data_IF_651232420805
#
_entry.id   IF_651232420805
#
_cell.length_a   1.000
_cell.length_b   1.000
_cell.length_c   1.000
_cell.angle_alpha   90.00
_cell.angle_beta   90.00
_cell.angle_gamma   90.00
#
_symmetry.space_group_name_H-M   'P 1'
#
loop_
_entity.id
_entity.type
_entity.pdbx_description
1 polymer ?
#
# COMPACT_ATOMS: atom_id res chain seq x y z
N UNK A 1 15.31 5.85 7.60
CA UNK A 1 16.60 5.56 7.55
C UNK A 1 16.94 4.70 6.19
N UNK A 2 18.25 4.87 5.75
CA UNK A 2 19.04 4.63 4.29
C UNK A 2 19.20 3.73 4.60
N UNK A 3 18.63 2.23 4.49
CA UNK A 3 19.79 1.14 4.30
C UNK A 3 21.24 0.89 3.59
N UNK A 4 22.13 0.64 4.11
CA UNK A 4 23.35 0.39 2.72
C UNK A 4 23.38 -0.83 2.70
N UNK A 5 23.91 -1.50 1.41
CA UNK A 5 23.51 -2.38 0.96
C UNK A 5 24.69 -3.51 1.46
N UNK A 6 24.25 -4.61 0.13
CA UNK A 6 25.16 -5.66 0.66
C UNK A 6 24.82 -7.23 0.39
N UNK A 7 24.31 -7.25 -1.13
CA UNK A 7 23.78 -8.42 -2.43
C UNK A 7 24.05 -7.83 -3.23
N UNK A 8 25.30 -9.10 -4.28
CA UNK A 8 25.97 -8.49 -5.36
C UNK A 8 24.65 -8.89 -6.53
N UNK A 9 23.86 -8.23 -7.34
CA UNK A 9 22.73 -7.83 -7.94
C UNK A 9 23.75 -7.12 -9.17
N UNK A 10 23.40 -7.79 -10.28
CA UNK A 10 23.97 -7.65 -11.89
C UNK A 10 24.45 -5.87 -11.73
N UNK A 11 24.37 -5.61 -12.78
CA UNK A 11 24.39 -4.11 -13.43
C UNK A 11 22.69 -3.86 -13.76
N UNK A 12 22.05 -5.01 -14.39
CA UNK A 12 20.43 -4.83 -14.57
C UNK A 12 19.63 -4.50 -12.95
N UNK A 13 20.16 -4.89 -11.79
CA UNK A 13 19.50 -4.48 -10.72
C UNK A 13 19.85 -3.36 -10.64
N UNK A 14 20.86 -2.47 -10.73
CA UNK A 14 21.37 -1.35 -10.21
C UNK A 14 20.77 -0.35 -11.48
N UNK A 15 20.19 -0.26 -12.88
CA UNK A 15 19.54 0.27 -13.30
C UNK A 15 18.28 0.25 -13.19
N UNK A 16 17.86 -0.81 -12.45
CA UNK A 16 15.83 -1.27 -12.15
C UNK A 16 16.21 0.15 -10.89
N UNK A 17 17.11 -0.47 -9.75
CA UNK A 17 16.83 0.53 -9.16
C UNK A 17 16.98 1.80 -8.85
N UNK A 18 17.82 2.83 -10.23
CA UNK A 18 18.28 3.50 -9.96
C UNK A 18 16.66 4.50 -10.79
N UNK A 19 16.21 3.86 -11.52
CA UNK A 19 14.80 3.98 -12.54
C UNK A 19 14.10 4.52 -11.54
N UNK A 20 13.41 3.52 -10.62
CA UNK A 20 12.02 3.13 -8.98
C UNK A 20 12.36 4.66 -8.64
N UNK A 21 14.14 4.69 -8.00
CA UNK A 21 14.10 5.77 -7.09
C UNK A 21 13.71 7.49 -7.78
N UNK A 22 14.36 7.56 -8.77
CA UNK A 22 14.05 8.47 -9.91
C UNK A 22 12.69 8.57 -10.16
N UNK A 23 11.64 7.66 -10.09
CA UNK A 23 10.34 7.83 -10.46
C UNK A 23 9.56 8.53 -8.93
N UNK A 24 10.28 7.73 -7.90
CA UNK A 24 9.36 7.75 -6.50
C UNK A 24 10.21 9.47 -6.08
N UNK A 25 11.07 9.78 -6.65
CA UNK A 25 11.94 11.51 -6.07
C UNK A 25 10.74 12.49 -6.87
N UNK A 26 10.30 12.15 -8.27
CA UNK A 26 9.55 12.73 -9.28
C UNK A 26 8.36 12.75 -8.22
N UNK A 27 7.58 11.94 -7.91
CA UNK A 27 6.47 11.75 -7.34
C UNK A 27 6.21 12.26 -5.92
N UNK A 28 7.54 12.17 -4.58
CA UNK A 28 7.37 12.91 -3.41
C UNK A 28 8.09 14.46 -3.70
N UNK A 29 8.06 15.19 -5.38
CA UNK A 29 8.51 16.29 -5.36
C UNK A 29 7.09 17.28 -5.88
N UNK A 30 6.08 16.47 -6.59
CA UNK A 30 4.83 16.74 -6.59
C UNK A 30 3.94 17.05 -5.51
N UNK A 31 4.27 15.57 -4.97
CA UNK A 31 3.21 15.45 -3.36
C UNK A 31 3.57 16.68 -2.18
N UNK A 32 5.10 16.54 -2.07
CA UNK A 32 5.34 17.79 -1.16
C UNK A 32 4.99 19.04 -1.60
N UNK A 33 4.76 19.92 -2.64
CA UNK A 33 4.06 20.81 -2.94
C UNK A 33 2.85 21.48 -2.53
N UNK A 34 2.07 19.96 -2.13
CA UNK A 34 0.57 20.32 -1.86
C UNK A 34 0.68 20.49 -0.29
N UNK A 35 -0.22 21.48 0.78
CA UNK A 35 -0.17 21.93 1.69
C UNK A 35 -0.73 21.10 2.46
N UNK A 36 -0.45 19.52 2.67
CA UNK A 36 -0.76 18.57 3.26
C UNK A 36 -0.71 19.22 5.19
N UNK A 37 -1.48 18.37 5.67
CA UNK A 37 -1.73 18.79 7.42
C UNK A 37 -0.40 17.95 7.89
N UNK A 38 -0.13 18.22 9.36
CA UNK A 38 0.56 17.49 9.92
C UNK A 38 -0.30 16.49 10.94
N UNK A 39 -0.91 15.65 10.46
CA UNK A 39 -1.79 14.71 10.80
C UNK A 39 -1.05 13.35 11.27
N UNK A 40 -1.20 12.71 12.21
CA UNK A 40 -0.89 11.57 12.47
C UNK A 40 -1.19 10.33 11.38
N UNK A 41 0.01 10.03 10.84
CA UNK A 41 -0.20 9.14 9.72
C UNK A 41 -0.64 7.74 9.93
N UNK A 42 -1.06 7.29 10.88
CA UNK A 42 -1.53 6.48 12.07
C UNK A 42 -3.54 6.53 11.33
N UNK A 43 -3.52 7.48 11.39
CA UNK A 43 -5.27 8.08 11.58
C UNK A 43 -5.57 7.56 10.00
N UNK A 44 -4.60 8.77 9.05
CA UNK A 44 -4.52 8.36 7.59
C UNK A 44 -5.04 6.48 7.35
N UNK A 45 -4.23 5.66 7.82
CA UNK A 45 -4.05 4.06 7.86
C UNK A 45 -5.17 3.71 8.53
N UNK A 46 -5.67 4.24 9.81
CA UNK A 46 -7.24 3.92 9.91
C UNK A 46 -8.25 4.38 8.99
N UNK A 47 -8.17 5.21 8.46
CA UNK A 47 -9.30 5.73 7.69
C UNK A 47 -8.81 4.58 5.87
N UNK A 48 -8.14 4.05 5.68
CA UNK A 48 -7.96 3.10 4.76
C UNK A 48 -8.51 1.61 4.92
N UNK A 49 -7.98 1.48 6.54
CA UNK A 49 -9.23 0.27 6.93
C UNK A 49 -10.93 0.44 6.84
N UNK A 50 -11.26 2.15 7.20
CA UNK A 50 -12.68 2.10 6.99
C UNK A 50 -13.29 2.23 5.57
N UNK A 51 -12.70 3.03 4.95
CA UNK A 51 -12.93 3.04 3.35
C UNK A 51 -12.82 1.46 2.88
N UNK A 52 -12.04 0.47 2.81
CA UNK A 52 -12.34 -1.01 2.94
C UNK A 52 -13.66 -1.85 3.46
N UNK A 53 -13.83 -1.46 5.05
CA UNK A 53 -15.42 -1.74 5.42
C UNK A 53 -16.41 -1.28 4.14
N UNK A 54 -16.47 0.12 3.83
CA UNK A 54 -16.90 1.10 3.38
C UNK A 54 -17.27 -0.06 1.35
N UNK A 55 -16.25 -0.37 1.00
CA UNK A 55 -16.09 -0.92 0.01
C UNK A 55 -16.86 -2.56 -0.10
N UNK A 56 -17.00 -2.90 0.80
CA UNK A 56 -17.83 -4.45 1.07
C UNK A 56 -19.08 -4.01 1.02
N UNK A 57 -18.95 -3.11 2.21
CA UNK A 57 -20.77 -2.53 2.35
C UNK A 57 -21.52 -2.13 0.88
N UNK A 58 -20.88 -1.58 0.12
CA UNK A 58 -21.39 -1.05 -0.96
C UNK A 58 -21.19 -1.96 -2.47
N UNK A 59 -20.81 -3.03 -2.54
CA UNK A 59 -20.69 -3.66 -3.43
C UNK A 59 -21.66 -3.89 -4.28
N UNK A 60 -22.77 -3.89 -3.78
CA UNK A 60 -24.14 -3.85 -4.41
C UNK A 60 -24.72 -2.97 -5.33
N UNK A 61 -23.50 -1.85 -5.34
CA UNK A 61 -23.81 -0.96 -6.40
C UNK A 61 -22.78 -0.12 -7.14
N UNK A 62 -23.06 -0.89 -8.18
CA UNK A 62 -21.69 -0.67 -9.35
C UNK A 62 -20.98 0.52 -9.38
N UNK A 63 -21.33 2.02 -8.94
CA UNK A 63 -20.01 2.91 -9.24
C UNK A 63 -19.14 3.18 -7.18
N UNK A 64 -20.38 2.77 -6.61
CA UNK A 64 -19.32 3.01 -5.23
C UNK A 64 -18.50 1.90 -4.90
N UNK A 65 -18.22 1.14 -4.92
CA UNK A 65 -16.94 0.40 -4.41
C UNK A 65 -15.90 0.56 -5.29
N UNK A 66 -15.70 1.21 -6.86
CA UNK A 66 -14.64 1.64 -7.20
C UNK A 66 -14.09 3.07 -6.67
N UNK A 67 -15.39 3.55 -6.11
CA UNK A 67 -14.89 4.64 -5.58
C UNK A 67 -14.22 4.70 -4.33
N UNK A 68 -14.86 3.80 -3.32
CA UNK A 68 -14.22 3.63 -1.94
C UNK A 68 -12.84 3.00 -2.42
N UNK A 69 -12.74 1.71 -3.02
CA UNK A 69 -11.58 1.16 -3.35
C UNK A 69 -10.23 2.14 -3.94
N UNK A 70 -10.74 3.25 -4.58
CA UNK A 70 -9.99 4.13 -5.12
C UNK A 70 -9.55 4.77 -3.72
N UNK A 71 -10.38 5.32 -2.50
CA UNK A 71 -10.07 5.88 -1.62
C UNK A 71 -9.31 5.54 -0.87
N UNK A 72 -9.84 4.34 -0.88
CA UNK A 72 -8.02 2.93 0.18
C UNK A 72 -6.84 3.34 -0.45
N UNK A 73 -6.70 3.00 -1.65
CA UNK A 73 -5.79 3.20 -2.07
C UNK A 73 -4.99 4.51 -1.92
N UNK A 74 -5.96 6.01 -2.05
CA UNK A 74 -5.54 7.33 -1.74
C UNK A 74 -5.08 7.56 -0.28
N UNK A 75 -5.66 6.90 0.59
CA UNK A 75 -5.33 6.62 2.10
C UNK A 75 -3.81 6.19 1.98
N UNK A 76 -3.77 4.96 1.87
CA UNK A 76 -2.72 4.19 1.40
C UNK A 76 -0.75 4.86 0.94
N UNK A 77 -1.21 5.99 0.32
CA UNK A 77 -0.50 6.67 -0.29
C UNK A 77 -0.05 8.04 0.55
N UNK A 78 -1.60 8.50 0.82
CA UNK A 78 -1.33 9.69 1.63
C UNK A 78 -0.42 9.39 3.08
N UNK A 79 -1.12 8.24 3.69
CA UNK A 79 -0.15 8.23 5.16
C UNK A 79 1.52 8.42 5.10
N UNK A 80 2.00 7.47 3.61
CA UNK A 80 3.47 7.32 3.45
C UNK A 80 4.07 8.42 3.00
N UNK A 81 3.07 9.64 2.56
CA UNK A 81 3.71 10.81 2.18
C UNK A 81 3.52 11.95 3.00
N UNK A 82 2.58 11.79 4.11
CA UNK A 82 2.76 12.62 5.31
C UNK A 82 3.81 12.03 6.02
N UNK A 83 3.84 10.48 6.34
CA UNK A 83 5.41 10.20 7.36
C UNK A 83 6.41 10.54 6.91
N UNK A 84 6.73 10.82 5.50
CA UNK A 84 7.83 11.26 4.76
C UNK A 84 8.03 12.96 5.11
N UNK A 85 7.43 13.23 5.09
CA UNK A 85 6.90 15.18 4.41
C UNK A 85 7.36 15.34 5.94
N UNK A 86 6.64 14.91 7.30
CA UNK A 86 6.73 15.56 8.53
C UNK A 86 8.01 14.24 9.14
N UNK A 87 8.63 13.75 8.44
CA UNK A 87 9.92 13.19 9.55
C UNK A 87 9.29 12.26 10.55
N UNK A 88 8.02 11.62 10.39
CA UNK A 88 7.65 10.89 11.26
C UNK A 88 7.60 9.10 11.14
N UNK A 89 8.81 9.04 10.65
CA UNK A 89 9.17 7.79 9.91
C UNK A 89 9.51 6.83 11.36
N UNK A 90 8.78 5.80 12.44
CA UNK A 90 8.88 5.14 13.17
C UNK A 90 9.23 3.43 12.90
N UNK A 91 9.79 2.52 13.67
CA UNK A 91 9.36 1.19 13.52
C UNK A 91 8.18 0.61 13.86
N UNK A 92 7.48 1.36 14.83
CA UNK A 92 6.49 0.86 15.18
C UNK A 92 5.35 1.69 14.24
N UNK A 93 5.58 2.82 13.77
CA UNK A 93 4.49 3.49 12.60
C UNK A 93 4.81 2.15 11.31
N UNK A 94 5.65 1.57 10.96
CA UNK A 94 6.22 0.62 10.11
C UNK A 94 5.09 -0.27 10.07
N UNK A 95 5.42 -1.06 11.24
CA UNK A 95 4.62 -2.24 11.61
C UNK A 95 2.81 -2.09 11.78
N UNK A 96 2.52 -1.15 12.55
CA UNK A 96 1.04 -0.35 11.93
C UNK A 96 0.86 -0.27 10.89
N UNK A 97 0.96 0.77 9.62
CA UNK A 97 1.07 0.62 8.29
C UNK A 97 1.19 -0.69 7.68
N UNK A 98 1.96 -1.86 8.10
CA UNK A 98 1.82 -3.18 7.16
C UNK A 98 0.88 -3.78 7.78
N UNK A 99 0.71 -3.58 8.95
CA UNK A 99 -1.23 -3.87 9.74
C UNK A 99 -2.34 -3.38 9.09
N UNK A 100 -2.26 -2.51 8.88
CA UNK A 100 -3.33 -1.71 8.46
C UNK A 100 -3.47 -2.19 7.07
N UNK A 101 -2.17 -2.58 6.19
CA UNK A 101 -2.55 -2.85 4.58
C UNK A 101 -2.95 -4.36 4.88
N UNK A 102 -2.60 -5.31 5.56
CA UNK A 102 -3.06 -6.49 5.96
C UNK A 102 -4.37 -5.96 6.05
N UNK A 103 -4.77 -6.09 7.15
CA UNK A 103 -6.30 -5.61 7.83
C UNK A 103 -7.32 -5.57 6.23
N UNK A 104 -7.19 -4.32 5.83
CA UNK A 104 -7.37 -3.89 4.52
C UNK A 104 -7.71 -5.10 3.27
N UNK A 105 -6.75 -5.86 3.30
CA UNK A 105 -6.56 -6.29 2.51
C UNK A 105 -7.79 -7.38 2.77
N UNK A 106 -7.50 -7.81 4.16
CA UNK A 106 -8.18 -9.30 4.60
C UNK A 106 -10.03 -8.72 4.20
N UNK A 107 -10.20 -7.44 4.49
CA UNK A 107 -11.39 -6.88 4.28
C UNK A 107 -12.38 -6.90 2.88
N UNK A 108 -11.31 -6.84 2.50
CA UNK A 108 -11.91 -6.41 0.80
C UNK A 108 -11.86 -8.01 -0.05
N UNK A 109 -10.82 -8.93 -0.12
CA UNK A 109 -10.54 -9.93 -0.63
C UNK A 109 -11.25 -10.95 0.12
N UNK A 110 -11.73 -11.23 1.86
CA UNK A 110 -13.24 -11.97 2.23
C UNK A 110 -14.34 -11.85 1.63
N UNK A 111 -14.29 -10.50 0.59
CA UNK A 111 -15.86 -10.35 -0.45
C UNK A 111 -15.09 -11.28 -1.43
N UNK A 112 -14.18 -12.13 -2.27
CA UNK A 112 -13.91 -12.14 -2.87
C UNK A 112 -12.38 -13.37 -3.03
N UNK A 113 -13.47 -14.38 -3.01
CA UNK A 113 -12.41 -15.83 -2.35
C UNK A 113 -11.13 -15.99 -3.19
N UNK A 114 -12.01 -16.66 -4.52
CA UNK A 114 -10.51 -16.90 -5.55
C UNK A 114 -10.85 -16.03 -6.45
N UNK A 115 -9.53 -16.06 -6.73
CA UNK A 115 -8.04 -16.23 -6.17
C UNK A 115 -7.78 -15.00 -5.83
N UNK A 116 -8.67 -14.04 -4.67
CA UNK A 116 -7.86 -13.11 -4.08
C UNK A 116 -7.63 -13.61 -2.53
N UNK A 117 -8.49 -14.05 -2.18
CA UNK A 117 -8.22 -14.56 -0.22
C UNK A 117 -7.07 -15.37 -0.08
N UNK A 118 -6.78 -16.34 -1.26
CA UNK A 118 -5.19 -17.16 -1.05
C UNK A 118 -4.18 -16.30 -1.57
N UNK A 119 -4.17 -15.67 -2.10
CA UNK A 119 -3.05 -14.26 -2.66
C UNK A 119 -2.90 -13.37 -1.70
N UNK A 120 -4.02 -12.73 -0.98
CA UNK A 120 -3.82 -12.31 0.49
C UNK A 120 -3.07 -13.25 1.43
N UNK A 121 -3.71 -14.77 1.39
CA UNK A 121 -3.18 -15.50 2.52
C UNK A 121 -1.80 -15.77 2.52
N UNK A 122 -1.28 -15.51 0.97
CA UNK A 122 0.12 -15.84 0.78
C UNK A 122 0.88 -14.17 0.88
N UNK A 123 0.44 -13.04 0.83
CA UNK A 123 0.97 -12.09 0.95
C UNK A 123 1.27 -11.62 2.56
N UNK A 124 0.09 -12.12 3.40
CA UNK A 124 0.60 -12.19 5.05
C UNK A 124 1.34 -12.96 5.38
N UNK A 125 2.03 -14.34 4.67
CA UNK A 125 3.16 -14.86 5.12
C UNK A 125 4.31 -14.19 4.64
N UNK A 126 4.26 -13.96 3.13
CA UNK A 126 5.74 -13.10 2.63
C UNK A 126 5.52 -11.69 3.53
N UNK A 127 4.87 -10.81 4.64
CA UNK A 127 5.16 -9.90 4.66
C UNK A 127 5.59 -10.44 6.02
N UNK A 128 5.20 -11.41 6.95
CA UNK A 128 5.95 -12.13 8.19
C UNK A 128 7.39 -12.99 7.58
N UNK A 129 7.41 -13.45 6.79
CA UNK A 129 9.26 -14.18 6.63
C UNK A 129 9.61 -12.82 5.62
N UNK A 130 9.32 -11.50 5.21
CA UNK A 130 9.95 -10.35 4.86
C UNK A 130 10.78 -9.53 6.14
N UNK A 131 9.72 -9.49 7.30
CA UNK A 131 10.38 -9.02 8.54
C UNK A 131 10.94 -9.99 9.12
N UNK A 132 10.79 -10.65 9.03
CA UNK A 132 12.25 -12.10 9.99
C UNK A 132 13.21 -12.06 9.16
N UNK A 133 13.68 -11.31 7.80
CA UNK A 133 14.38 -11.72 7.18
C UNK A 133 15.11 -10.42 6.80
N UNK A 134 15.02 -9.50 7.36
CA UNK A 134 14.64 -8.04 6.54
C UNK A 134 14.67 -7.58 5.36
N UNK A 135 14.24 -8.31 4.03
CA UNK A 135 13.91 -8.33 2.76
C UNK A 135 12.72 -7.82 2.57
N UNK A 136 12.18 -6.50 1.91
CA UNK A 136 11.35 -6.04 1.58
C UNK A 136 10.08 -6.83 0.09
N UNK A 137 9.89 -7.96 0.58
CA UNK A 137 9.27 -8.87 -0.38
C UNK A 137 7.45 -8.58 0.27
N UNK A 138 7.20 -7.64 -0.33
CA UNK A 138 5.42 -7.31 -0.58
C UNK A 138 4.72 -7.02 -1.75
N UNK A 139 3.82 -7.82 -2.23
CA UNK A 139 2.70 -7.70 -3.74
C UNK A 139 2.02 -6.69 -3.69
N UNK A 140 1.93 -5.55 -4.55
CA UNK A 140 1.00 -4.73 -4.41
C UNK A 140 -0.76 -5.59 -5.04
N UNK A 141 -1.39 -6.14 -4.16
CA UNK A 141 -2.11 -7.01 -4.18
C UNK A 141 -3.29 -6.08 -4.55
N UNK A 142 -3.66 -5.05 -3.59
CA UNK A 142 -4.70 -3.87 -3.82
C UNK A 142 -4.84 -3.32 -5.29
N UNK A 143 -3.65 -2.82 -5.65
CA UNK A 143 -3.23 -1.64 -6.90
C UNK A 143 -3.87 -3.12 -8.37
N UNK A 144 -3.40 -4.04 -7.99
CA UNK A 144 -3.28 -5.18 -9.03
C UNK A 144 -5.49 -5.67 -8.84
N UNK A 145 -5.61 -5.58 -8.01
CA UNK A 145 -7.01 -5.89 -7.52
C UNK A 145 -7.76 -4.68 -8.24
N UNK A 146 -7.33 -3.22 -7.88
CA UNK A 146 -7.89 -2.14 -8.48
C UNK A 146 -8.06 -2.05 -9.46
N UNK A 147 -7.01 -2.65 -10.33
CA UNK A 147 -6.99 -3.10 -12.27
C UNK A 147 -7.94 -4.16 -12.42
N UNK A 148 -7.77 -5.14 -11.97
CA UNK A 148 -8.74 -6.53 -12.53
C UNK A 148 -10.41 -5.69 -11.95
N UNK A 149 -10.13 -5.24 -10.49
CA UNK A 149 -11.82 -4.83 -10.60
C UNK A 149 -12.51 -3.43 -11.84
N UNK A 150 -12.17 -2.36 -12.20
CA UNK A 150 -12.29 -1.95 -13.02
C UNK A 150 -12.45 -1.92 -14.36
N UNK A 151 -11.63 -3.55 -14.99
CA UNK A 151 -11.71 -3.93 -16.10
C UNK A 151 -12.74 -4.98 -16.18
N UNK A 152 -13.69 -5.58 -14.79
CA UNK A 152 -14.70 -6.50 -14.99
C UNK A 152 -15.94 -5.30 -14.15
N UNK A 153 -15.53 -4.47 -14.49
CA UNK A 153 -17.18 -3.19 -14.24
C UNK A 153 -16.92 -2.02 -15.50
N UNK A 154 -16.27 -2.48 -16.18
CA UNK A 154 -15.90 -1.81 -17.80
C UNK A 154 -16.85 -2.99 -18.99
#
# INVERSE_FOLDING_TARGET
>A
MYFNRGFGGGFLDNCRLEFVEKLKQKTDDVLFKLPWPAINPNYVSGLSILTSIFFVAANRQPPLPLFFLSLTLIFDLLDGVIARKHRLQSHEGHMVDVASDRISEAIIFSAYLTPWYYLFSLNVLLSIYSHQKNKHIILPLRQVFFVFYLVGFV
#
